data_IF_021941174210
#
_entry.id   IF_021941174210
#
_cell.length_a   1.000
_cell.length_b   1.000
_cell.length_c   1.000
_cell.angle_alpha   90.00
_cell.angle_beta   90.00
_cell.angle_gamma   90.00
#
_symmetry.space_group_name_H-M   'P 1'
#
loop_
_entity.id
_entity.type
_entity.pdbx_description
1 polymer ?
#
# COMPACT_ATOMS: atom_id res chain seq x y z
N UNK A 1 -3.63 14.57 -3.42
CA UNK A 1 -4.53 12.90 -3.25
C UNK A 1 -4.75 12.25 -5.08
N UNK A 2 -4.22 12.20 -5.47
CA UNK A 2 -4.37 11.53 -6.98
C UNK A 2 -4.30 10.56 -6.72
N UNK A 3 -2.53 10.02 -6.61
CA UNK A 3 -2.08 8.70 -6.90
C UNK A 3 -2.45 7.73 -6.13
N UNK A 4 -2.96 7.57 -4.85
CA UNK A 4 -3.15 6.07 -4.01
C UNK A 4 -4.89 6.02 -4.49
N UNK A 5 -5.68 7.46 -5.24
CA UNK A 5 -6.55 6.48 -5.71
C UNK A 5 -6.52 6.59 -7.26
N UNK A 6 -5.67 6.57 -8.10
CA UNK A 6 -5.38 6.33 -9.47
C UNK A 6 -5.17 4.70 -8.96
N UNK A 7 -3.81 4.36 -8.15
CA UNK A 7 -4.11 3.06 -7.78
C UNK A 7 -5.39 2.16 -8.07
N UNK A 8 -6.13 2.31 -6.57
CA UNK A 8 -7.10 1.78 -6.35
C UNK A 8 -8.09 1.73 -7.74
N UNK A 9 -8.55 2.98 -8.52
CA UNK A 9 -8.94 2.60 -9.78
C UNK A 9 -8.24 1.46 -10.71
N UNK A 10 -7.30 1.13 -10.91
CA UNK A 10 -6.36 0.66 -11.98
C UNK A 10 -7.07 -0.81 -11.19
N UNK A 11 -6.52 -1.08 -9.76
CA UNK A 11 -6.75 -2.33 -9.12
C UNK A 11 -8.15 -2.96 -9.64
N UNK A 12 -9.15 -2.35 -9.83
CA UNK A 12 -10.43 -2.91 -10.57
C UNK A 12 -10.89 -3.22 -11.70
N UNK A 13 -9.78 -3.33 -12.44
CA UNK A 13 -9.03 -3.82 -14.19
C UNK A 13 -8.12 -5.03 -14.06
N UNK A 14 -7.91 -5.42 -12.95
CA UNK A 14 -7.38 -6.94 -12.81
C UNK A 14 -8.11 -7.88 -12.40
N UNK A 15 -8.13 -8.88 -12.61
CA UNK A 15 -8.62 -10.56 -12.18
C UNK A 15 -8.52 -10.12 -10.52
N UNK A 16 -9.95 -10.99 -10.28
CA UNK A 16 -10.50 -10.70 -9.14
C UNK A 16 -9.35 -11.41 -8.10
N UNK A 17 -9.45 -12.54 -8.08
CA UNK A 17 -8.38 -13.19 -7.12
C UNK A 17 -7.24 -12.40 -6.58
N UNK A 18 -6.88 -11.85 -8.07
CA UNK A 18 -5.06 -11.03 -7.72
C UNK A 18 -5.63 -9.44 -6.76
N UNK A 19 -6.80 -9.03 -6.71
CA UNK A 19 -6.87 -7.71 -6.95
C UNK A 19 -6.34 -7.74 -5.37
N UNK A 20 -7.00 -8.38 -4.15
CA UNK A 20 -6.31 -7.97 -3.33
C UNK A 20 -4.97 -7.99 -2.61
N UNK A 21 -4.19 -8.38 -3.46
CA UNK A 21 -2.55 -8.39 -3.53
C UNK A 21 -2.19 -7.57 -3.96
N UNK A 22 -2.70 -7.02 -4.76
CA UNK A 22 -2.08 -5.60 -5.28
C UNK A 22 -2.70 -4.56 -4.46
N UNK A 23 -4.21 -4.62 -3.78
CA UNK A 23 -4.47 -3.54 -2.70
C UNK A 23 -3.30 -3.72 -1.75
N UNK A 24 -2.98 -4.92 -1.11
CA UNK A 24 -2.06 -4.69 0.12
C UNK A 24 -0.76 -4.55 -0.23
N UNK A 25 -0.12 -4.59 -1.43
CA UNK A 25 0.96 -3.90 -2.14
C UNK A 25 1.09 -2.16 -2.14
N UNK A 26 -0.18 -1.68 -2.57
CA UNK A 26 -0.48 -0.59 -2.22
C UNK A 26 -0.74 0.20 -1.10
N UNK A 27 -1.22 -0.66 -0.53
CA UNK A 27 -1.21 -0.04 1.16
C UNK A 27 0.13 -0.03 1.80
N UNK A 28 1.16 -0.97 1.43
CA UNK A 28 2.23 -1.00 1.92
C UNK A 28 3.12 -0.19 1.57
N UNK A 29 3.25 0.32 0.56
CA UNK A 29 4.00 1.34 -0.01
C UNK A 29 3.71 2.72 0.67
N UNK A 30 2.63 2.59 0.70
CA UNK A 30 2.26 4.28 1.09
C UNK A 30 2.87 4.06 2.95
N UNK A 31 2.49 2.74 3.47
CA UNK A 31 2.62 2.90 5.10
C UNK A 31 3.95 2.32 5.47
N UNK A 32 4.53 1.66 4.54
CA UNK A 32 5.92 1.49 5.09
C UNK A 32 7.05 2.43 5.74
N UNK A 33 7.71 2.18 6.58
CA UNK A 33 8.55 3.69 6.68
C UNK A 33 9.75 3.89 5.88
N UNK A 34 10.75 3.40 5.52
CA UNK A 34 11.29 3.38 4.06
C UNK A 34 10.76 3.71 2.76
N UNK A 35 9.66 3.66 2.71
CA UNK A 35 8.89 4.11 1.29
C UNK A 35 7.92 5.39 1.68
N UNK A 36 6.74 5.39 1.53
CA UNK A 36 5.70 6.58 2.31
C UNK A 36 5.81 6.82 3.16
N UNK A 37 5.80 6.03 4.30
CA UNK A 37 5.31 5.99 5.86
C UNK A 37 6.12 6.76 7.08
N UNK A 38 7.33 6.58 6.39
CA UNK A 38 8.47 7.86 7.38
C UNK A 38 8.88 9.31 6.75
N UNK A 39 8.58 8.86 5.64
CA UNK A 39 8.62 10.44 4.75
C UNK A 39 8.43 11.41 5.57
N UNK A 40 9.16 12.30 5.96
CA UNK A 40 8.91 14.00 6.45
C UNK A 40 8.08 14.69 5.62
N UNK A 41 7.04 15.24 5.47
CA UNK A 41 5.92 16.26 4.91
C UNK A 41 6.93 17.67 4.58
N UNK A 42 8.16 18.21 5.54
CA UNK A 42 9.36 19.04 5.02
C UNK A 42 10.17 18.26 4.38
N UNK A 43 10.37 17.09 4.04
CA UNK A 43 11.96 16.56 3.14
C UNK A 43 10.80 17.00 1.42
N UNK A 44 10.69 18.01 1.19
CA UNK A 44 10.49 17.80 -0.47
C UNK A 44 10.57 17.42 -1.43
N UNK A 45 11.94 17.12 -1.09
CA UNK A 45 13.34 16.07 -2.36
C UNK A 45 12.50 14.95 -2.28
N UNK A 46 12.37 13.98 -1.03
CA UNK A 46 12.11 12.71 -0.66
C UNK A 46 10.51 12.72 -1.14
N UNK A 47 9.77 13.88 -0.60
CA UNK A 47 8.28 13.64 -1.20
C UNK A 47 8.40 13.58 -2.97
N UNK A 48 8.94 14.46 -2.85
CA UNK A 48 8.63 14.92 -4.34
C UNK A 48 9.85 13.47 -5.50
N UNK A 49 10.47 12.64 -4.83
CA UNK A 49 10.84 11.58 -5.28
C UNK A 49 9.79 10.20 -5.24
N UNK A 50 9.09 10.31 -4.14
CA UNK A 50 8.57 9.12 -3.58
C UNK A 50 7.01 9.14 -4.80
N UNK A 51 6.69 10.65 -4.92
CA UNK A 51 5.43 11.00 -6.22
C UNK A 51 5.75 9.98 -7.14
N UNK A 52 7.22 10.75 -8.12
CA UNK A 52 7.67 10.61 -9.20
C UNK A 52 8.10 8.28 -9.28
N UNK A 53 8.64 8.00 -7.95
CA UNK A 53 8.49 6.75 -7.70
C UNK A 53 7.38 6.25 -8.45
N UNK A 54 6.52 6.29 -7.23
CA UNK A 54 4.62 5.98 -7.34
C UNK A 54 4.13 6.02 -8.25
N UNK A 55 4.11 6.44 -9.27
CA UNK A 55 3.85 7.34 -10.85
C UNK A 55 4.61 5.96 -11.72
N UNK A 56 5.53 5.85 -11.71
CA UNK A 56 6.41 4.45 -12.30
C UNK A 56 5.68 3.41 -11.80
N UNK A 57 5.26 2.89 -10.48
CA UNK A 57 5.25 2.04 -10.19
C UNK A 57 3.85 1.80 -11.00
N UNK A 58 2.85 3.06 -10.58
CA UNK A 58 1.51 2.89 -11.04
C UNK A 58 1.56 2.30 -12.38
N UNK A 59 2.31 3.02 -13.62
CA UNK A 59 2.35 2.68 -14.75
C UNK A 59 2.73 1.33 -15.21
N UNK A 60 3.85 0.90 -14.61
CA UNK A 60 4.64 -0.36 -14.96
C UNK A 60 3.77 -2.00 -14.15
N UNK A 61 3.38 -1.51 -13.08
CA UNK A 61 2.48 -2.86 -12.53
C UNK A 61 0.55 -2.46 -12.81
N UNK A 62 0.43 -1.65 -12.53
CA UNK A 62 -1.07 -1.16 -12.13
C UNK A 62 -1.94 -0.89 -13.29
N UNK A 63 -1.63 0.21 -14.25
CA UNK A 63 -1.97 0.41 -15.58
C UNK A 63 -1.08 -0.37 -16.52
N UNK A 64 -0.93 -1.59 -16.42
CA UNK A 64 0.03 -2.24 -17.25
C UNK A 64 -0.94 -3.59 -17.15
N UNK A 65 -1.87 -3.87 -18.49
CA UNK A 65 -2.80 -4.97 -18.76
C UNK A 65 -1.95 -6.51 -18.94
N UNK A 66 -0.60 -6.42 -18.91
CA UNK A 66 -0.05 -7.39 -19.11
C UNK A 66 0.25 -7.83 -17.47
N UNK A 67 0.65 -7.54 -16.46
CA UNK A 67 0.28 -7.80 -15.53
C UNK A 67 -0.14 -8.27 -14.81
N UNK A 68 -0.78 -9.29 -14.50
CA UNK A 68 -2.17 -10.08 -13.76
C UNK A 68 -1.48 -10.51 -12.09
N UNK A 69 -0.49 -10.46 -11.94
CA UNK A 69 -0.17 -10.68 -10.28
C UNK A 69 1.05 -9.53 -10.27
N UNK A 70 0.75 -9.88 -8.69
CA UNK A 70 2.03 -9.26 -8.13
C UNK A 70 2.67 -10.02 -6.59
N UNK A 71 3.94 -10.09 -6.69
CA UNK A 71 4.43 -10.29 -5.44
C UNK A 71 4.28 -9.14 -4.31
N UNK A 72 3.90 -9.96 -3.32
CA UNK A 72 3.10 -8.62 -2.02
C UNK A 72 4.52 -9.30 -0.91
N UNK A 73 5.42 -7.67 -0.58
CA UNK A 73 6.44 -8.14 0.22
C UNK A 73 5.61 -8.65 1.34
N UNK A 74 7.14 -9.22 2.31
CA UNK A 74 7.02 -10.48 3.56
C UNK A 74 6.21 -9.67 4.80
N UNK A 75 6.89 -8.42 4.57
CA UNK A 75 6.29 -7.40 5.94
C UNK A 75 4.82 -7.03 5.81
N UNK A 76 4.35 -6.39 4.24
CA UNK A 76 2.57 -6.50 4.00
C UNK A 76 1.60 -7.57 4.79
N UNK A 77 2.24 -9.18 4.09
CA UNK A 77 1.88 -10.29 4.49
C UNK A 77 1.59 -10.27 6.35
N UNK A 78 2.89 -10.26 7.26
CA UNK A 78 2.78 -9.88 8.23
C UNK A 78 2.24 -9.48 8.95
N UNK A 79 1.37 -7.76 8.29
CA UNK A 79 0.98 -7.04 9.20
C UNK A 79 -0.40 -7.31 9.03
N UNK A 80 -1.20 -8.04 7.84
CA UNK A 80 -2.14 -9.10 7.90
C UNK A 80 -2.69 -9.86 8.26
N UNK A 81 -1.65 -10.84 8.38
CA UNK A 81 -1.79 -12.10 10.02
C UNK A 81 -1.67 -11.45 11.36
N UNK A 82 -0.82 -10.35 11.57
CA UNK A 82 -0.59 -9.45 12.74
C UNK A 82 -2.21 -9.05 13.08
N UNK A 83 -2.99 -8.41 12.33
CA UNK A 83 -4.64 -7.46 12.11
C UNK A 83 -5.30 -8.95 12.41
N UNK A 84 -5.24 -10.26 11.83
CA UNK A 84 -5.72 -11.33 11.46
C UNK A 84 -6.09 -12.22 12.94
N UNK A 85 -4.79 -11.80 13.25
CA UNK A 85 -4.30 -12.66 15.21
C UNK A 85 -5.47 -11.57 15.95
N UNK A 86 -5.31 -10.55 15.81
CA UNK A 86 -5.43 -9.65 16.79
C UNK A 86 -7.45 -9.78 16.91
N UNK A 87 -8.04 -9.64 15.75
CA UNK A 87 -9.15 -10.38 15.85
C UNK A 87 -9.96 -11.47 16.22
N UNK A 88 -9.43 -12.44 15.67
CA UNK A 88 -9.42 -13.90 16.38
C UNK A 88 -8.93 -13.70 18.40
N UNK A 89 -8.22 -13.12 18.64
CA UNK A 89 -7.94 -13.00 20.10
C UNK A 89 -9.11 -12.04 21.12
N UNK A 90 -10.06 -11.39 19.81
CA UNK A 90 -10.81 -10.41 20.83
C UNK A 90 -10.14 -9.14 21.32
N UNK A 91 -8.69 -8.92 20.91
CA UNK A 91 -8.50 -7.78 22.05
C UNK A 91 -8.25 -6.58 21.17
N UNK A 92 -9.04 -6.01 20.48
CA UNK A 92 -9.49 -4.59 20.04
C UNK A 92 -9.25 -3.53 20.94
N UNK A 93 -7.26 -3.19 20.81
CA UNK A 93 -7.23 -2.29 21.39
C UNK A 93 -8.00 -0.74 21.08
N UNK A 94 -8.33 0.18 21.77
CA UNK A 94 -9.02 1.15 21.26
C UNK A 94 -8.05 1.99 21.66
N UNK A 95 -7.74 2.61 20.34
CA UNK A 95 -6.47 3.42 20.02
C UNK A 95 -6.91 4.96 20.61
N UNK A 96 -5.50 5.27 21.09
CA UNK A 96 -5.91 6.48 22.27
C UNK A 96 -4.82 7.65 20.88
N UNK A 97 -5.94 8.51 21.81
CA UNK A 97 -5.61 9.81 20.66
C UNK A 97 -4.37 10.83 20.80
N UNK A 98 -3.38 10.51 20.47
CA UNK A 98 -2.47 11.59 20.90
C UNK A 98 -2.66 13.05 20.77
N UNK A 99 -3.35 13.80 21.93
CA UNK A 99 -2.72 15.22 22.09
C UNK A 99 -1.54 15.28 22.07
#
# INVERSE_FOLDING_TARGET
MSLYRKGLRSIRDKPEGSQPAFLLYLRHFFKHPSMGGGVSRRDFAAVDYMVRRCERMLESIFTNVTVKAVTVPQGAIDEVKASARILKSGQFVHGQGRK
#
